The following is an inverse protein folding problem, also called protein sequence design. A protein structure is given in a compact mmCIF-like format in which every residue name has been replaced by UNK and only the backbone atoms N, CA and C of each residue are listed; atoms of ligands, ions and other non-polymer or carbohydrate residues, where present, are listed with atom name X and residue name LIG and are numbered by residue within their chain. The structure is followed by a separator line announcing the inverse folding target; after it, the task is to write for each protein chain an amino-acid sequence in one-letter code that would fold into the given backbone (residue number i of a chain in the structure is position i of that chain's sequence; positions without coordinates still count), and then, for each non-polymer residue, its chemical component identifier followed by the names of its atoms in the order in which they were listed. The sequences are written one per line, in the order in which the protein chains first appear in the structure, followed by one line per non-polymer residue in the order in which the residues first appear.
data_IF_550474336118
#
_entry.id   IF_550474336118
#
_cell.length_a   1.000
_cell.length_b   1.000
_cell.length_c   1.000
_cell.angle_alpha   90.00
_cell.angle_beta   90.00
_cell.angle_gamma   90.00
#
_symmetry.space_group_name_H-M   'P 1'
#
loop_
_entity.id
_entity.type
_entity.pdbx_description
1 polymer ?
#
# COMPACT_ATOMS: atom_id res chain seq x y z
N UNK A 1 13.78 -17.67 9.19
CA UNK A 1 13.94 -17.78 7.23
C UNK A 1 14.54 -15.45 7.17
N UNK A 2 15.38 -15.37 6.89
CA UNK A 2 15.86 -14.46 6.83
C UNK A 2 14.99 -13.46 5.83
N UNK A 3 14.20 -12.49 6.81
CA UNK A 3 13.12 -11.56 6.51
C UNK A 3 13.58 -10.17 5.69
N UNK A 4 13.74 -10.37 4.29
CA UNK A 4 14.59 -9.02 3.94
C UNK A 4 13.55 -9.11 2.68
N UNK A 5 12.86 -7.89 2.76
CA UNK A 5 12.59 -7.08 1.23
C UNK A 5 13.85 -5.95 0.90
N UNK A 6 14.04 -5.85 -0.67
CA UNK A 6 15.01 -5.39 -1.16
C UNK A 6 14.44 -3.71 -1.46
N UNK A 7 15.35 -3.12 -0.62
CA UNK A 7 14.80 -1.37 -1.14
C UNK A 7 15.95 -1.01 -2.47
N UNK A 8 15.30 0.25 -2.88
CA UNK A 8 15.64 0.98 -3.80
C UNK A 8 15.26 2.40 -3.30
N UNK A 9 15.88 3.62 -3.63
CA UNK A 9 16.10 4.53 -3.76
C UNK A 9 15.67 5.23 -5.12
N UNK A 10 14.96 5.77 -5.40
CA UNK A 10 13.99 6.40 -6.46
C UNK A 10 14.69 8.14 -7.04
N UNK A 11 15.68 8.29 -5.77
CA UNK A 11 16.53 9.71 -5.78
C UNK A 11 17.36 9.47 -7.07
N UNK A 12 17.81 10.98 -7.65
CA UNK A 12 18.27 10.54 -9.07
C UNK A 12 19.34 10.14 -9.10
N UNK A 13 20.35 10.47 -7.96
CA UNK A 13 21.39 9.88 -7.91
C UNK A 13 21.76 8.12 -8.67
N UNK A 14 20.69 7.85 -7.98
CA UNK A 14 20.41 6.30 -8.12
C UNK A 14 20.17 5.83 -9.77
N UNK A 15 19.17 6.50 -11.09
CA UNK A 15 18.79 6.34 -11.99
C UNK A 15 19.52 5.51 -13.09
N UNK A 16 20.80 5.56 -12.70
CA UNK A 16 21.99 4.95 -13.51
C UNK A 16 21.96 3.03 -13.54
N UNK A 17 21.08 2.58 -12.38
CA UNK A 17 21.12 1.52 -11.58
C UNK A 17 19.75 0.99 -12.42
N UNK A 18 19.46 0.16 -13.31
CA UNK A 18 18.46 -0.49 -13.89
C UNK A 18 17.73 -1.07 -13.41
N UNK A 19 17.70 -1.52 -11.71
CA UNK A 19 17.10 -2.50 -10.81
C UNK A 19 15.98 -1.42 -10.63
N UNK A 20 16.78 0.01 -10.23
CA UNK A 20 15.47 1.03 -9.93
C UNK A 20 14.31 1.22 -10.67
N UNK A 21 14.29 0.75 -12.26
CA UNK A 21 13.01 0.83 -13.29
C UNK A 21 12.73 -0.25 -13.63
N UNK A 22 11.34 -1.09 -12.46
CA UNK A 22 11.16 -1.78 -13.14
C UNK A 22 10.03 -2.10 -14.00
N UNK A 23 9.66 -3.31 -15.06
CA UNK A 23 8.38 -3.05 -16.11
C UNK A 23 7.19 -3.17 -15.06
N UNK A 24 7.33 -3.06 -13.95
CA UNK A 24 5.97 -3.21 -13.69
C UNK A 24 5.83 -2.97 -11.85
N UNK A 25 5.17 -1.40 -11.37
CA UNK A 25 5.30 -1.49 -10.06
C UNK A 25 4.44 -1.24 -9.56
N UNK A 26 3.65 -1.66 -8.34
CA UNK A 26 2.00 -0.80 -7.60
C UNK A 26 2.72 0.04 -6.80
N UNK A 27 1.64 0.96 -6.90
CA UNK A 27 2.14 1.95 -6.26
C UNK A 27 1.27 2.09 -5.09
N UNK A 28 1.55 3.02 -3.95
CA UNK A 28 0.93 2.64 -2.43
C UNK A 28 0.50 4.24 -2.46
N UNK A 29 -0.68 4.40 -1.75
CA UNK A 29 -1.79 5.81 -1.48
C UNK A 29 -0.68 6.99 -1.38
N UNK A 30 0.51 6.77 -0.13
CA UNK A 30 1.44 7.79 0.38
C UNK A 30 1.83 8.55 -0.22
N UNK A 31 2.39 7.87 -1.84
CA UNK A 31 3.32 8.25 -3.05
C UNK A 31 2.25 9.28 -3.89
N UNK A 32 0.98 8.89 -3.92
CA UNK A 32 0.27 9.42 -4.76
C UNK A 32 -0.51 10.79 -3.90
N UNK A 33 -0.62 11.09 -2.87
CA UNK A 33 -1.08 12.04 -1.86
C UNK A 33 0.08 13.04 -2.25
N UNK A 34 2.03 12.35 -1.89
CA UNK A 34 2.35 13.03 -1.79
C UNK A 34 2.80 14.16 -3.27
N UNK A 35 2.54 13.40 -4.27
CA UNK A 35 2.18 14.17 -5.59
C UNK A 35 1.40 15.22 -5.43
N UNK A 36 0.19 14.63 -5.40
CA UNK A 36 -1.13 15.50 -5.65
C UNK A 36 -1.16 16.85 -4.24
N UNK A 37 -0.58 16.28 -3.28
CA UNK A 37 -0.61 17.60 -1.97
C UNK A 37 0.99 18.25 -1.96
N UNK A 38 1.54 18.11 -2.78
CA UNK A 38 2.64 18.52 -3.31
C UNK A 38 3.77 18.51 -1.84
N UNK A 39 3.95 17.48 -1.04
CA UNK A 39 4.30 17.11 -0.01
C UNK A 39 6.15 16.77 -0.61
N UNK A 40 6.58 16.23 0.66
CA UNK A 40 8.28 16.45 0.54
C UNK A 40 8.67 15.48 -0.51
N UNK A 41 7.77 14.28 -0.83
CA UNK A 41 8.55 13.47 -1.87
C UNK A 41 7.74 13.70 -3.18
N UNK A 42 6.74 14.36 -3.41
CA UNK A 42 5.71 14.79 -4.79
C UNK A 42 6.55 14.49 -5.78
N UNK A 43 7.54 15.58 -5.66
CA UNK A 43 8.27 15.93 -6.84
C UNK A 43 9.21 15.26 -7.49
N UNK A 44 9.97 14.30 -6.79
CA UNK A 44 10.92 13.14 -6.51
C UNK A 44 9.93 11.99 -7.52
N UNK A 45 8.98 11.69 -7.19
CA UNK A 45 7.75 10.65 -7.49
C UNK A 45 7.45 10.88 -8.55
N UNK A 46 6.56 11.66 -8.81
CA UNK A 46 6.33 11.98 -10.30
C UNK A 46 7.76 12.47 -11.12
N UNK A 47 8.86 12.61 -11.08
CA UNK A 47 9.80 12.73 -11.95
C UNK A 47 10.54 11.45 -12.59
N UNK A 48 10.22 10.23 -11.21
CA UNK A 48 10.16 9.17 -11.50
C UNK A 48 9.12 8.63 -12.36
N UNK A 49 7.91 8.62 -11.62
CA UNK A 49 6.59 7.67 -12.51
C UNK A 49 6.77 8.37 -14.40
N UNK A 50 7.47 9.69 -14.62
CA UNK A 50 7.61 10.01 -15.91
C UNK A 50 8.95 9.20 -16.62
N UNK A 51 9.99 9.20 -15.65
CA UNK A 51 10.75 8.40 -16.26
C UNK A 51 10.77 6.91 -16.51
N UNK A 52 9.92 6.09 -15.10
CA UNK A 52 9.79 5.29 -15.34
C UNK A 52 8.99 4.44 -16.82
N UNK A 53 7.74 5.29 -17.57
CA UNK A 53 7.20 5.31 -18.10
C UNK A 53 7.91 5.48 -19.77
N UNK A 54 9.06 6.15 -19.88
CA UNK A 54 10.09 6.62 -20.49
C UNK A 54 10.59 5.62 -20.81
N UNK A 55 11.01 4.71 -20.23
CA UNK A 55 11.43 3.03 -20.16
C UNK A 55 10.94 1.99 -20.50
N UNK A 56 9.73 2.39 -20.88
CA UNK A 56 8.69 1.14 -20.61
C UNK A 56 7.88 0.60 -19.71
N UNK A 57 7.83 1.24 -18.72
CA UNK A 57 7.69 0.43 -17.27
C UNK A 57 6.47 1.16 -17.16
N UNK A 58 5.39 0.58 -16.05
CA UNK A 58 4.38 1.19 -15.77
C UNK A 58 3.80 0.73 -14.07
N UNK A 59 2.87 1.86 -13.74
CA UNK A 59 2.48 1.58 -12.32
C UNK A 59 1.07 0.90 -12.59
N UNK A 60 1.30 -0.16 -11.56
CA UNK A 60 -0.26 -0.56 -11.34
C UNK A 60 -0.77 0.33 -9.77
N UNK A 61 -2.39 0.14 -9.78
CA UNK A 61 -2.69 1.00 -8.34
C UNK A 61 -4.48 0.07 -8.31
N UNK A 62 -4.65 -0.39 -7.28
CA UNK A 62 -5.57 -1.08 -6.79
C UNK A 62 -7.10 -0.05 -6.10
N UNK A 63 -8.24 -0.76 -6.31
CA UNK A 63 -9.37 -0.50 -5.52
C UNK A 63 -8.99 -0.18 -4.07
N UNK A 64 -8.20 -0.25 -3.63
CA UNK A 64 -8.02 -0.44 -2.09
C UNK A 64 -6.82 1.07 -1.99
N UNK A 65 -6.39 1.26 -3.15
CA UNK A 65 -6.04 2.93 -3.06
C UNK A 65 -6.76 3.96 -3.35
N UNK A 66 -7.65 3.88 -4.13
CA UNK A 66 -9.16 4.81 -4.51
C UNK A 66 -9.93 4.51 -2.53
N UNK A 67 -10.21 3.75 -2.32
CA UNK A 67 -10.52 3.12 -1.10
C UNK A 67 -10.13 4.86 0.53
N UNK A 68 -8.73 4.22 0.04
CA UNK A 68 -7.68 5.10 0.87
C UNK A 68 -7.84 6.85 0.48
N UNK A 69 -7.86 7.24 -0.72
CA UNK A 69 -8.11 8.63 -1.26
C UNK A 69 -9.32 8.86 -1.13
N UNK A 70 -10.45 8.57 -0.78
CA UNK A 70 -11.91 8.92 -0.49
C UNK A 70 -11.50 9.02 0.92
N UNK A 71 -11.21 8.13 1.70
CA UNK A 71 -11.24 8.14 3.17
C UNK A 71 -10.39 9.70 3.59
N UNK A 72 -8.99 9.76 2.57
CA UNK A 72 -8.20 11.22 2.82
C UNK A 72 -8.90 12.75 2.22
N UNK A 73 -9.41 12.50 1.63
CA UNK A 73 -10.31 13.56 1.01
C UNK A 73 -11.08 13.72 1.47
N UNK A 74 -12.10 13.03 2.01
CA UNK A 74 -13.49 12.94 2.72
C UNK A 74 -13.29 14.10 4.16
N UNK A 75 -11.54 13.41 5.27
CA UNK A 75 -11.61 14.20 5.99
C UNK A 75 -11.07 15.61 5.86
N UNK A 76 -9.95 15.49 4.65
CA UNK A 76 -9.38 16.92 4.04
C UNK A 76 -10.89 17.91 3.90
N UNK A 77 -11.74 17.48 3.01
CA UNK A 77 -13.09 18.27 2.57
C UNK A 77 -13.69 19.08 4.20
N UNK A 78 -14.09 17.76 5.06
CA UNK A 78 -14.90 18.15 6.32
C UNK A 78 -14.34 18.96 6.98
N UNK A 79 -12.86 18.83 7.43
CA UNK A 79 -11.41 19.43 8.20
C UNK A 79 -11.67 21.21 7.34
N UNK A 80 -11.71 21.23 5.98
CA UNK A 80 -11.74 22.68 5.29
C UNK A 80 -13.03 23.17 5.72
N UNK A 81 -14.06 22.67 5.34
CA UNK A 81 -15.65 23.35 5.80
C UNK A 81 -16.12 23.59 7.11
N UNK A 82 -15.02 22.83 8.01
CA UNK A 82 -15.40 22.92 9.36
C UNK A 82 -14.91 24.23 9.73
N UNK A 83 -13.55 24.97 9.03
CA UNK A 83 -12.75 25.89 9.38
C UNK A 83 -13.80 27.01 8.77
N UNK A 84 -13.92 27.17 7.49
CA UNK A 84 -14.83 27.99 6.84
C UNK A 84 -15.81 28.56 7.25
N UNK A 85 -16.77 27.57 7.63
CA UNK A 85 -17.95 27.55 8.45
C UNK A 85 -17.58 28.02 10.34
N UNK A 86 -16.25 28.05 10.48
CA UNK A 86 -16.19 28.57 12.20
C UNK A 86 -16.91 27.72 12.86
N UNK A 87 -16.56 26.22 12.66
CA UNK A 87 -17.47 25.43 13.74
C UNK A 87 -16.52 24.71 14.91
N UNK A 88 -17.29 24.87 15.86
CA UNK A 88 -16.44 25.10 17.38
C UNK A 88 -17.41 23.55 17.59
N UNK A 89 -15.88 23.10 18.30
CA UNK A 89 -16.68 21.12 18.82
C UNK A 89 -16.99 22.11 20.16
N UNK A 90 -18.46 21.30 20.53
CA UNK A 90 -18.85 21.86 22.02
C UNK A 90 -17.72 20.90 23.05
N UNK A 91 -17.59 21.95 24.47
CA UNK A 91 -16.71 21.37 25.65
C UNK A 91 -17.07 19.78 26.11
N UNK A 92 -16.39 18.64 26.08
CA UNK A 92 -16.70 17.04 26.35
C UNK A 92 -16.55 16.78 25.53
N UNK A 93 -16.65 17.26 24.26
CA UNK A 93 -16.76 15.92 22.89
C UNK A 93 -15.40 15.88 22.62
N UNK A 94 -14.70 14.73 22.49
CA UNK A 94 -13.88 14.32 21.72
C UNK A 94 -14.10 14.20 20.11
N UNK A 95 -13.84 14.85 19.98
CA UNK A 95 -13.66 15.25 17.73
C UNK A 95 -13.31 16.19 17.62
N UNK A 96 -12.79 16.10 16.17
CA UNK A 96 -11.94 17.44 15.82
C UNK A 96 -13.27 17.87 15.02
N UNK A 97 -13.15 19.61 14.88
CA UNK A 97 -14.25 19.98 14.13
C UNK A 97 -14.67 19.84 12.52
N UNK A 98 -13.89 18.72 11.89
CA UNK A 98 -14.18 18.14 10.64
C UNK A 98 -15.43 16.98 10.54
N UNK A 99 -14.94 16.08 11.64
CA UNK A 99 -15.72 15.14 12.30
C UNK A 99 -17.35 15.28 13.42
N UNK A 100 -16.56 16.54 13.69
CA UNK A 100 -18.16 17.56 14.51
C UNK A 100 -19.09 17.54 13.37
N UNK A 101 -18.43 18.41 12.18
CA UNK A 101 -19.10 18.90 11.37
C UNK A 101 -19.96 17.34 10.35
N UNK A 102 -19.06 16.14 10.18
CA UNK A 102 -19.96 15.27 9.60
C UNK A 102 -21.09 14.85 10.46
N UNK A 103 -21.24 15.30 11.65
CA UNK A 103 -22.37 14.74 12.47
C UNK A 103 -23.74 15.51 12.46
N UNK A 104 -22.98 17.45 11.87
CA UNK A 104 -24.11 17.70 12.46
C UNK A 104 -24.32 18.71 10.54
N UNK A 105 -24.16 18.19 9.69
CA UNK A 105 -24.16 18.43 8.45
C UNK A 105 -25.52 18.53 8.12
N UNK A 106 -26.47 18.62 6.81
CA UNK A 106 -27.31 18.47 6.53
C UNK A 106 -27.45 17.46 5.27
N UNK A 107 -27.94 16.51 5.02
CA UNK A 107 -28.36 15.88 3.96
C UNK A 107 -27.37 16.51 2.55
N UNK A 108 -28.12 18.10 2.38
CA UNK A 108 -27.77 18.51 1.41
C UNK A 108 -26.11 18.77 0.98
N UNK A 109 -25.81 19.61 2.35
CA UNK A 109 -24.15 19.78 2.67
C UNK A 109 -23.30 18.51 2.32
N UNK A 110 -23.78 17.31 3.25
CA UNK A 110 -23.30 16.18 3.11
C UNK A 110 -23.39 15.42 1.95
N UNK A 111 -23.88 15.13 1.20
CA UNK A 111 -24.18 15.27 -0.27
C UNK A 111 -23.19 15.86 -1.41
N UNK A 112 -23.66 17.31 -1.32
CA UNK A 112 -22.14 18.04 -1.92
C UNK A 112 -20.56 18.18 -1.59
N UNK A 113 -20.37 17.22 -0.13
CA UNK A 113 -19.19 17.22 0.49
C UNK A 113 -18.98 15.76 -0.19
N UNK A 114 -19.59 15.02 -0.44
CA UNK A 114 -19.10 13.41 -0.73
C UNK A 114 -19.25 13.82 -2.82
N UNK A 115 -19.60 14.37 -3.04
CA UNK A 115 -19.65 14.99 -4.75
C UNK A 115 -17.88 15.30 -4.95
N UNK A 116 -17.30 16.73 -3.81
CA UNK A 116 -16.24 17.08 -3.71
C UNK A 116 -14.75 16.06 -3.46
N UNK A 117 -15.12 15.07 -2.45
CA UNK A 117 -14.74 14.24 -2.47
C UNK A 117 -14.28 13.05 -3.52
N UNK A 118 -15.44 12.60 -4.49
CA UNK A 118 -15.66 11.96 -5.80
C UNK A 118 -14.71 12.64 -7.01
N UNK A 119 -15.16 14.29 -6.98
CA UNK A 119 -14.36 14.80 -8.25
C UNK A 119 -12.83 14.94 -8.16
N UNK A 120 -12.62 15.00 -6.72
CA UNK A 120 -10.75 14.92 -6.25
C UNK A 120 -10.06 13.79 -6.83
N UNK A 121 -11.43 12.23 -6.50
CA UNK A 121 -10.77 11.22 -6.73
C UNK A 121 -10.88 10.80 -8.17
N UNK A 122 -11.36 11.10 -8.98
CA UNK A 122 -11.84 11.25 -10.26
C UNK A 122 -10.56 11.61 -11.13
N UNK A 123 -10.29 12.88 -10.77
CA UNK A 123 -8.36 13.46 -10.89
C UNK A 123 -7.60 13.03 -10.67
N UNK A 124 -7.65 12.84 -9.84
CA UNK A 124 -6.25 11.76 -9.24
C UNK A 124 -5.92 10.29 -10.23
N UNK A 125 -7.35 9.79 -10.27
CA UNK A 125 -7.16 8.47 -11.40
C UNK A 125 -7.04 8.83 -13.12
N UNK A 126 -7.85 9.54 -13.37
CA UNK A 126 -7.19 10.19 -14.71
C UNK A 126 -5.73 10.62 -14.80
N UNK A 127 -5.11 11.33 -13.33
CA UNK A 127 -3.71 11.75 -13.46
C UNK A 127 -2.75 10.28 -13.58
N UNK A 128 -3.26 9.16 -12.48
CA UNK A 128 -2.97 7.88 -12.74
C UNK A 128 -2.57 7.20 -14.28
N UNK A 129 -3.60 6.95 -14.97
CA UNK A 129 -4.41 6.64 -15.96
C UNK A 129 -3.32 7.22 -17.12
N UNK A 130 -2.04 8.00 -16.54
CA UNK A 130 -1.41 8.41 -17.79
C UNK A 130 0.39 7.52 -17.59
N UNK A 131 0.32 6.64 -16.44
CA UNK A 131 1.41 6.03 -16.18
C UNK A 131 0.91 4.59 -16.06
N UNK A 132 0.05 4.53 -15.96
CA UNK A 132 -0.30 2.56 -15.99
C UNK A 132 -1.68 2.37 -16.01
N UNK A 133 -1.89 1.82 -15.44
CA UNK A 133 -3.45 0.94 -15.24
C UNK A 133 -4.13 0.52 -13.94
N UNK A 134 -4.99 0.75 -13.53
CA UNK A 134 -6.38 0.07 -12.22
C UNK A 134 -6.21 -1.42 -12.91
N UNK A 135 -5.69 -2.39 -11.57
CA UNK A 135 -5.69 -3.42 -11.83
C UNK A 135 -6.44 -3.86 -9.92
N UNK A 136 -7.72 -4.59 -10.32
CA UNK A 136 -8.94 -4.99 -9.36
C UNK A 136 -8.30 -6.31 -9.30
N UNK A 137 -7.90 -6.88 -8.47
CA UNK A 137 -7.77 -8.54 -8.05
C UNK A 137 -9.13 -8.73 -7.13
N UNK A 138 -9.37 -10.41 -7.19
CA UNK A 138 -10.79 -10.43 -6.81
C UNK A 138 -10.69 -10.03 -4.92
N UNK A 139 -11.85 -9.54 -4.62
CA UNK A 139 -11.83 -8.55 -3.26
C UNK A 139 -11.53 -9.87 -2.13
N UNK A 140 -12.18 -10.88 -2.56
CA UNK A 140 -11.95 -11.69 -1.02
C UNK A 140 -10.74 -12.93 -1.46
N UNK A 141 -10.17 -12.85 -2.09
CA UNK A 141 -8.73 -13.24 -2.83
C UNK A 141 -7.96 -12.19 -1.98
N UNK A 142 -7.73 -10.95 -2.10
CA UNK A 142 -7.08 -10.27 -1.45
C UNK A 142 -7.56 -9.77 0.13
N UNK A 143 -8.31 -9.69 0.24
CA UNK A 143 -8.91 -9.94 2.09
C UNK A 143 -8.03 -10.97 2.52
N UNK A 144 -8.10 -12.07 1.95
CA UNK A 144 -7.87 -13.38 2.65
C UNK A 144 -6.69 -13.49 2.65
N UNK A 145 -5.79 -13.01 1.56
CA UNK A 145 -4.20 -12.75 1.63
C UNK A 145 -3.68 -11.95 2.20
N UNK A 146 -4.28 -10.87 2.11
CA UNK A 146 -4.04 -9.96 3.09
C UNK A 146 -4.10 -9.72 4.92
N UNK A 147 -4.51 -10.64 5.26
CA UNK A 147 -5.16 -10.67 6.36
C UNK A 147 -3.94 -12.24 7.02
N UNK A 148 -3.89 -12.76 5.87
CA UNK A 148 -2.65 -14.18 6.15
C UNK A 148 -1.51 -12.77 6.32
N UNK A 149 -0.71 -12.22 5.46
CA UNK A 149 0.20 -11.43 5.66
C UNK A 149 0.61 -10.79 6.56
N UNK A 150 -0.62 -10.35 7.30
CA UNK A 150 -0.81 -9.20 8.25
C UNK A 150 -0.40 -10.20 9.80
N UNK A 151 -1.37 -11.18 9.48
CA UNK A 151 -1.04 -12.07 10.99
C UNK A 151 0.05 -12.58 10.83
N UNK A 152 1.17 -13.07 9.93
CA UNK A 152 2.03 -13.27 9.35
C UNK A 152 3.22 -12.40 10.27
N UNK A 153 3.53 -11.36 9.53
CA UNK A 153 4.11 -10.67 9.44
C UNK A 153 4.36 -9.53 9.95
N UNK A 154 3.24 -8.95 10.18
CA UNK A 154 2.80 -7.78 11.40
C UNK A 154 2.49 -6.64 10.48
N UNK A 155 2.96 -5.64 11.47
CA UNK A 155 2.53 -4.22 10.71
C UNK A 155 1.44 -3.42 10.49
N UNK A 156 0.87 -2.85 9.68
CA UNK A 156 -0.33 -2.22 9.18
C UNK A 156 -1.33 -3.06 8.11
N UNK A 157 -2.54 -2.97 8.72
CA UNK A 157 -3.60 -4.24 8.14
C UNK A 157 -4.10 -3.33 6.19
N UNK A 158 -3.52 -2.24 6.21
CA UNK A 158 -3.80 -1.18 5.09
C UNK A 158 -2.09 -1.56 4.29
N UNK A 159 -1.51 -1.82 4.51
CA UNK A 159 -0.52 -1.87 3.98
C UNK A 159 -0.30 -3.33 3.54
N UNK A 160 -0.94 -4.39 4.74
CA UNK A 160 -0.89 -5.54 3.83
C UNK A 160 -2.05 -6.07 2.70
N UNK A 161 -3.34 -4.79 2.77
CA UNK A 161 -3.92 -5.27 1.73
C UNK A 161 -2.90 -4.62 0.54
N UNK A 162 -2.28 -3.76 0.46
CA UNK A 162 -1.51 -3.20 -0.56
C UNK A 162 -0.29 -4.52 -1.20
N UNK A 163 0.33 -4.90 0.00
CA UNK A 163 1.23 -6.24 -0.69
C UNK A 163 0.14 -7.30 -1.32
N UNK A 164 -0.61 -7.17 -0.92
CA UNK A 164 -1.45 -8.68 -1.48
C UNK A 164 -1.92 -8.49 -2.78
N UNK A 165 -2.47 -6.59 -2.87
CA UNK A 165 -3.07 -6.68 -4.19
C UNK A 165 -1.37 -6.49 -5.17
N UNK A 166 -0.51 -5.91 -4.89
CA UNK A 166 0.88 -6.01 -5.59
C UNK A 166 1.11 -7.73 -6.20
N UNK A 167 1.25 -9.00 -5.22
CA UNK A 167 1.58 -9.62 -5.61
C UNK A 167 -0.09 -10.62 -6.11
N UNK A 168 -1.18 -10.51 -6.63
CA UNK A 168 -1.93 -10.84 -6.87
C UNK A 168 -2.25 -10.54 -8.45
N UNK A 169 -1.93 -9.08 -8.39
CA UNK A 169 -1.37 -8.63 -9.94
C UNK A 169 -0.02 -8.83 -10.64
N UNK A 170 0.78 -9.91 -10.03
CA UNK A 170 1.86 -10.09 -10.29
C UNK A 170 2.97 -9.83 -10.08
N UNK A 171 3.25 -8.51 -9.36
CA UNK A 171 4.68 -8.09 -9.12
C UNK A 171 5.02 -7.94 -7.60
N UNK A 172 5.94 -8.07 -7.24
CA UNK A 172 6.49 -7.49 -5.54
C UNK A 172 7.22 -6.39 -5.58
N UNK A 173 7.12 -5.73 -6.75
CA UNK A 173 7.70 -4.22 -6.78
C UNK A 173 6.78 -3.07 -6.06
N UNK A 174 6.98 -2.51 -4.71
CA UNK A 174 6.24 -1.52 -4.63
C UNK A 174 6.83 0.10 -4.52
N UNK A 175 6.37 1.10 -5.03
CA UNK A 175 6.31 2.43 -4.35
C UNK A 175 6.05 2.95 -3.60
N UNK A 176 6.56 3.32 -2.27
CA UNK A 176 6.09 3.52 -0.99
C UNK A 176 7.02 5.08 -0.57
N UNK A 177 6.70 4.99 0.20
CA UNK A 177 7.70 6.64 1.21
C UNK A 177 7.37 5.63 2.54
N UNK A 178 6.89 4.77 2.64
CA UNK A 178 6.77 3.73 4.13
C UNK A 178 7.43 2.72 4.38
N UNK A 179 8.25 3.42 5.33
CA UNK A 179 9.70 1.77 5.17
C UNK A 179 9.02 0.80 6.22
N UNK A 180 7.79 0.92 6.91
CA UNK A 180 6.78 0.17 7.55
C UNK A 180 6.77 -1.01 6.14
N UNK A 181 6.81 -1.37 4.81
CA UNK A 181 7.05 -2.54 3.69
C UNK A 181 8.66 -2.97 3.72
N UNK A 182 9.45 -2.38 4.64
CA UNK A 182 10.48 -3.08 4.43
C UNK A 182 10.32 -4.52 5.28
N UNK A 183 9.04 -4.35 6.16
CA UNK A 183 9.72 -6.17 7.08
C UNK A 183 8.38 -7.20 6.14
N UNK A 184 7.75 -7.19 5.11
CA UNK A 184 7.34 -7.80 4.21
C UNK A 184 8.39 -9.04 3.02
N UNK A 185 8.62 -10.01 3.75
CA UNK A 185 9.43 -10.69 2.29
C UNK A 185 9.37 -10.42 1.29
N UNK A 186 10.22 -10.83 0.25
CA UNK A 186 9.97 -11.05 -0.89
C UNK A 186 9.54 -9.28 -1.73
N UNK A 187 9.62 -8.70 -1.05
CA UNK A 187 9.19 -7.73 -1.42
C UNK A 187 10.39 -6.76 -2.11
N UNK A 188 10.45 -6.00 -3.29
CA UNK A 188 11.40 -4.88 -3.98
C UNK A 188 10.50 -3.31 -3.69
N UNK A 189 10.81 -2.44 -2.30
CA UNK A 189 10.59 -1.78 -1.75
C UNK A 189 11.30 -0.11 -2.43
N UNK A 190 10.55 0.63 -3.20
CA UNK A 190 10.84 1.57 -3.89
C UNK A 190 10.47 2.70 -3.32
N UNK A 191 11.19 3.97 -3.11
CA UNK A 191 10.56 4.99 -2.72
C UNK A 191 12.28 6.12 -2.29
N UNK A 192 12.35 7.49 -1.28
CA UNK A 192 12.72 8.69 -1.71
C UNK A 192 12.88 8.77 0.07
N UNK A 193 12.01 8.36 0.73
CA UNK A 193 12.34 8.36 2.51
C UNK A 193 13.77 8.14 2.69
N UNK A 194 13.87 8.82 4.22
CA UNK A 194 15.52 8.80 5.05
C UNK A 194 15.22 7.09 5.17
N UNK A 195 14.08 6.38 5.49
CA UNK A 195 14.52 5.34 6.25
C UNK A 195 14.57 3.86 4.98
N UNK A 196 13.84 4.33 3.46
CA UNK A 196 14.10 3.56 2.31
C UNK A 196 15.21 3.76 1.89
N UNK A 197 15.85 4.73 1.44
CA UNK A 197 17.18 4.96 1.51
C UNK A 197 18.71 4.99 1.91
N UNK A 198 18.17 4.79 3.48
CA UNK A 198 19.65 4.41 4.30
C UNK A 198 19.74 2.72 4.13
N UNK A 199 18.22 1.77 3.87
CA UNK A 199 18.29 0.31 3.83
C UNK A 199 18.89 0.10 2.38
N UNK A 200 18.75 0.68 1.31
CA UNK A 200 19.14 1.03 0.13
C UNK A 200 20.75 0.63 -0.35
N UNK A 201 21.23 -0.68 -0.17
CA UNK A 201 22.72 -1.40 -0.07
C UNK A 201 22.76 -1.22 -1.84
N UNK A 202 23.92 -0.47 -2.42
CA UNK A 202 24.49 -0.61 -3.74
C UNK A 202 24.90 -1.87 -4.57
N UNK A 203 24.69 -3.05 -3.62
CA UNK A 203 24.56 -4.59 -4.72
C UNK A 203 23.17 -5.22 -4.69
N UNK A 204 22.24 -4.55 -4.25
CA UNK A 204 20.86 -4.87 -4.52
C UNK A 204 20.79 -5.87 -5.76
N UNK A 205 20.51 -6.87 -6.12
CA UNK A 205 19.78 -7.53 -7.21
C UNK A 205 17.95 -7.55 -6.27
N UNK A 206 16.76 -6.96 -7.33
CA UNK A 206 15.69 -7.49 -7.33
C UNK A 206 15.46 -8.62 -6.67
N UNK A 207 14.41 -8.69 -5.44
CA UNK A 207 13.57 -10.49 -5.19
C UNK A 207 13.08 -10.38 -6.48
N UNK A 208 13.50 -11.59 -6.34
CA UNK A 208 12.52 -12.78 -7.29
C UNK A 208 11.20 -12.50 -7.23
N UNK A 209 10.20 -12.62 -8.27
CA UNK A 209 8.43 -12.32 -7.66
C UNK A 209 8.80 -13.83 -6.80
N UNK A 210 7.68 -14.01 -5.55
CA UNK A 210 7.36 -15.23 -4.98
C UNK A 210 6.03 -14.99 -4.84
N UNK A 211 5.01 -16.00 -5.27
CA UNK A 211 3.71 -15.82 -4.74
C UNK A 211 3.21 -16.31 -3.41
N UNK A 212 2.75 -15.34 -2.76
CA UNK A 212 2.76 -15.87 -1.17
C UNK A 212 1.96 -17.05 -1.21
N UNK A 213 1.00 -16.87 -1.58
CA UNK A 213 0.05 -18.21 -1.40
C UNK A 213 0.57 -19.52 -1.21
N UNK A 214 1.61 -19.36 -2.40
CA UNK A 214 1.91 -20.76 -2.83
C UNK A 214 2.77 -21.03 -1.09
N UNK A 215 3.86 -20.32 -0.88
CA UNK A 215 4.70 -20.48 0.35
C UNK A 215 3.58 -20.70 1.67
N UNK A 216 2.19 -19.81 1.72
CA UNK A 216 1.22 -20.39 2.28
C UNK A 216 0.71 -21.45 2.97
N UNK A 217 0.76 -22.11 1.54
CA UNK A 217 -0.47 -23.32 1.27
C UNK A 217 0.74 -24.23 1.84
N UNK A 218 1.97 -24.20 1.32
CA UNK A 218 3.26 -25.36 1.76
C UNK A 218 3.68 -25.41 3.35
N UNK A 219 3.04 -24.12 4.06
CA UNK A 219 3.21 -24.13 5.20
C UNK A 219 2.02 -24.70 6.24
N UNK A 220 0.82 -24.62 5.68
CA UNK A 220 -0.07 -25.49 6.42
C UNK A 220 -0.01 -26.79 5.82
N UNK A 221 0.17 -27.61 4.80
CA UNK A 221 0.62 -28.61 4.50
C UNK A 221 1.46 -29.60 5.68
N UNK A 222 2.51 -28.98 5.73
CA UNK A 222 3.66 -29.61 6.84
C UNK A 222 3.26 -29.13 7.85
N UNK A 223 2.33 -28.57 8.40
CA UNK A 223 1.77 -28.72 10.28
C UNK A 223 0.39 -29.71 10.04
N UNK A 224 0.06 -29.84 9.11
CA UNK A 224 -0.84 -31.40 9.25
C UNK A 224 -0.09 -32.60 8.82
N UNK A 225 0.96 -32.50 8.34
CA UNK A 225 1.55 -33.60 8.34
C UNK A 225 2.58 -33.79 9.39
N UNK A 226 2.53 -32.88 10.48
CA UNK A 226 3.12 -32.69 11.80
C UNK A 226 2.08 -33.27 12.62
N UNK A 227 1.60 -33.36 12.63
CA UNK A 227 0.06 -33.65 13.58
C UNK A 227 0.04 -34.68 13.52
N UNK A 228 -0.26 -35.20 11.94
CA UNK A 228 -0.52 -36.76 11.77
C UNK A 228 0.38 -38.05 12.00
N UNK A 229 1.61 -37.51 12.43
CA UNK A 229 2.99 -38.27 12.73
C UNK A 229 3.03 -38.37 14.11
N UNK A 230 2.23 -37.31 15.10
CA UNK A 230 2.63 -37.32 16.44
C UNK A 230 1.80 -38.36 16.99
N UNK A 231 0.53 -38.28 15.97
CA UNK A 231 -0.59 -39.78 16.24
C UNK A 231 -0.08 -41.27 16.53
N UNK A 232 1.03 -41.41 15.99
CA UNK A 232 1.49 -42.59 15.37
C UNK A 232 2.68 -42.88 16.51
N UNK A 233 2.91 -42.43 17.29
CA UNK A 233 4.23 -42.48 18.57
C UNK A 233 3.44 -43.26 19.94
N UNK A 234 2.41 -42.94 19.80
CA UNK A 234 1.87 -43.39 21.58
C UNK A 234 1.22 -45.07 21.57
N UNK A 235 1.31 -45.42 20.20
CA UNK A 235 0.90 -47.15 20.33
C UNK A 235 2.17 -48.34 20.46
N UNK A 236 3.18 -48.07 20.44
CA UNK A 236 4.71 -49.28 20.43
C UNK A 236 5.30 -48.96 21.89
N UNK A 237 4.76 -48.54 22.89
CA UNK A 237 5.69 -48.59 24.05
C UNK A 237 4.27 -49.52 25.07
N UNK A 238 3.57 -50.52 24.52
CA UNK A 238 3.18 -51.06 25.45
C UNK A 238 2.87 -52.43 24.92
N UNK A 239 3.85 -53.18 25.37
CA UNK A 239 4.31 -54.45 25.06
C UNK A 239 5.15 -55.00 26.30
#
# INVERSE_FOLDING_TARGET
MNRTSTSFSIRKESWNNQSVFPDLIYIDTNVVLDIMEQRTYGRISEEYLKELVRRDGMIIWSRQLIDELIDFFHYQIYKEEASNKNIIVPKGINATPGKWLENIATDSDSANYARQVLEKVENVTKYLEQFGVQDDPDHEEVNSLGLKIYSEYGGNRKDSMHVANAILSGTNNILTHDAGFLRYPYINVFGASKAIVNSNTSINNPNDFVDLRELFEKDEKKDENKAGIDENKTEEEAI
#
